data_IF_595611847982
#
_entry.id   IF_595611847982
#
_cell.length_a   1.000
_cell.length_b   1.000
_cell.length_c   1.000
_cell.angle_alpha   90.00
_cell.angle_beta   90.00
_cell.angle_gamma   90.00
#
_symmetry.space_group_name_H-M   'P 1'
#
loop_
_entity.id
_entity.type
_entity.pdbx_description
1 polymer ?
#
# COMPACT_ATOMS: atom_id res chain seq x y z
N UNK A 1 6.80 -9.85 33.73
CA UNK A 1 6.35 -9.64 33.02
C UNK A 1 5.55 -10.33 32.36
N UNK A 2 3.35 -9.91 32.20
CA UNK A 2 3.26 -10.64 32.28
C UNK A 2 2.59 -11.28 30.91
N UNK A 3 1.60 -11.87 30.57
CA UNK A 3 0.81 -12.19 29.50
C UNK A 3 0.45 -11.11 28.65
N UNK A 4 -0.50 -10.37 29.74
CA UNK A 4 -1.50 -9.19 29.76
C UNK A 4 -0.24 -8.27 28.98
N UNK A 5 0.92 -8.01 29.29
CA UNK A 5 1.83 -7.11 29.02
C UNK A 5 2.48 -7.12 27.84
N UNK A 6 3.23 -8.45 27.23
CA UNK A 6 3.81 -9.19 26.62
C UNK A 6 2.62 -8.84 25.11
N UNK A 7 1.28 -8.98 24.82
CA UNK A 7 0.41 -8.88 23.88
C UNK A 7 -0.08 -7.61 23.70
N UNK A 8 0.07 -6.09 24.60
CA UNK A 8 0.05 -5.08 24.35
C UNK A 8 1.27 -4.64 24.11
N UNK A 9 2.83 -4.94 23.92
CA UNK A 9 3.91 -4.91 22.89
C UNK A 9 3.93 -5.05 21.92
N UNK A 10 3.04 -6.74 21.75
CA UNK A 10 3.31 -6.86 20.78
C UNK A 10 1.98 -6.16 19.29
N UNK A 11 1.03 -5.59 20.45
CA UNK A 11 0.01 -4.57 19.35
C UNK A 11 0.61 -2.93 19.17
N UNK A 12 1.27 -3.18 20.03
CA UNK A 12 2.63 -1.57 19.99
C UNK A 12 3.06 -1.55 18.55
N UNK A 13 4.22 -3.12 18.42
CA UNK A 13 5.13 -2.94 17.21
C UNK A 13 4.45 -3.39 16.22
N UNK A 14 3.10 -4.02 16.12
CA UNK A 14 2.60 -4.03 14.56
C UNK A 14 2.21 -2.64 14.01
N UNK A 15 1.52 -1.76 14.88
CA UNK A 15 0.96 -0.10 14.77
C UNK A 15 2.18 0.56 14.43
N UNK A 16 3.78 0.44 15.08
CA UNK A 16 4.94 0.77 14.48
C UNK A 16 5.40 0.56 13.18
N UNK A 17 4.96 -0.47 12.78
CA UNK A 17 5.52 -1.45 12.07
C UNK A 17 4.76 -1.15 10.90
N UNK A 18 3.35 -1.00 11.01
CA UNK A 18 2.37 0.01 10.00
C UNK A 18 2.83 0.72 9.49
N UNK A 19 3.14 1.84 10.23
CA UNK A 19 3.94 3.59 10.37
C UNK A 19 5.19 3.64 9.61
N UNK A 20 5.75 2.74 9.92
CA UNK A 20 7.70 2.64 9.18
C UNK A 20 7.04 2.06 7.59
N UNK A 21 6.03 1.15 7.36
CA UNK A 21 5.76 0.88 6.28
C UNK A 21 4.55 1.37 5.46
N UNK A 22 4.03 2.93 6.18
CA UNK A 22 3.59 4.14 5.02
C UNK A 22 4.76 5.15 4.96
N UNK A 23 5.92 5.58 5.95
CA UNK A 23 6.64 6.40 5.67
C UNK A 23 7.36 5.60 4.29
N UNK A 24 7.91 4.24 4.49
CA UNK A 24 8.94 3.76 3.73
C UNK A 24 8.03 3.84 1.84
N UNK A 25 6.74 3.83 1.70
CA UNK A 25 5.82 4.15 0.40
C UNK A 25 5.90 5.50 0.33
N UNK A 26 5.76 6.30 0.87
CA UNK A 26 5.45 7.56 0.80
C UNK A 26 7.07 8.39 0.42
N UNK A 27 8.50 7.70 0.85
CA UNK A 27 9.37 7.86 0.21
C UNK A 27 9.34 7.58 -1.21
N UNK A 28 9.61 5.97 -1.71
CA UNK A 28 9.47 5.38 -2.56
C UNK A 28 8.78 6.36 -4.12
N UNK A 29 7.27 6.87 -3.46
CA UNK A 29 6.23 7.51 -4.28
C UNK A 29 7.03 9.13 -4.45
N UNK A 30 7.73 9.72 -3.77
CA UNK A 30 8.30 10.61 -4.13
C UNK A 30 9.71 10.49 -4.53
N UNK A 31 10.39 9.69 -4.48
CA UNK A 31 11.63 9.42 -5.32
C UNK A 31 10.58 9.03 -7.19
N UNK A 32 9.71 8.25 -6.87
CA UNK A 32 9.10 7.78 -8.63
C UNK A 32 8.32 9.23 -9.09
N UNK A 33 7.89 10.36 -8.13
CA UNK A 33 7.50 11.33 -8.57
C UNK A 33 8.61 12.76 -8.63
N UNK A 34 9.62 12.71 -8.68
CA UNK A 34 10.77 13.06 -9.35
C UNK A 34 11.50 12.38 -10.69
N UNK A 35 10.64 11.63 -11.14
CA UNK A 35 11.33 10.83 -12.44
C UNK A 35 12.29 9.97 -12.10
N UNK A 36 12.55 9.34 -11.07
CA UNK A 36 13.98 8.35 -10.36
C UNK A 36 13.80 7.22 -10.50
N UNK A 37 13.80 6.25 -12.02
CA UNK A 37 13.53 5.16 -12.35
C UNK A 37 14.61 5.24 -13.57
N UNK A 38 15.80 3.90 -13.34
CA UNK A 38 16.41 3.54 -14.37
C UNK A 38 15.89 3.09 -15.61
N UNK A 39 14.37 1.88 -15.12
CA UNK A 39 13.93 1.64 -16.54
C UNK A 39 12.40 2.02 -16.86
N UNK A 40 12.28 3.41 -17.05
CA UNK A 40 11.22 4.23 -17.39
C UNK A 40 9.73 4.34 -17.12
N UNK A 41 9.52 3.26 -16.24
CA UNK A 41 8.34 2.81 -15.12
C UNK A 41 8.27 4.42 -14.44
N UNK A 42 7.27 5.07 -14.66
CA UNK A 42 6.56 6.03 -13.65
C UNK A 42 4.96 5.43 -13.04
N UNK A 43 5.17 5.12 -11.98
CA UNK A 43 3.98 5.04 -10.95
C UNK A 43 3.27 6.79 -11.27
N UNK A 44 1.70 6.59 -12.01
CA UNK A 44 1.32 7.54 -12.26
C UNK A 44 0.32 7.71 -10.95
N UNK A 45 0.54 8.66 -10.16
CA UNK A 45 0.12 8.91 -8.51
C UNK A 45 -1.86 9.00 -8.24
N UNK A 46 -1.98 9.94 -9.73
CA UNK A 46 -3.41 10.19 -10.10
C UNK A 46 -4.39 8.65 -11.20
N UNK A 47 -3.28 7.27 -11.43
CA UNK A 47 -4.45 6.34 -11.72
C UNK A 47 -5.12 5.73 -10.79
N UNK A 48 -6.20 5.28 -11.55
CA UNK A 48 -7.21 4.66 -11.16
C UNK A 48 -6.91 3.67 -9.83
N UNK A 49 -6.08 2.40 -10.39
CA UNK A 49 -5.03 1.24 -9.88
C UNK A 49 -4.86 2.34 -8.31
N UNK A 50 -3.56 3.30 -8.86
CA UNK A 50 -3.08 3.68 -7.74
C UNK A 50 -3.97 4.33 -6.17
N UNK A 51 -5.05 4.79 -6.91
CA UNK A 51 -6.58 5.32 -5.62
C UNK A 51 -7.07 4.15 -5.43
N UNK A 52 -7.23 2.95 -6.02
CA UNK A 52 -7.43 1.82 -5.01
C UNK A 52 -6.70 0.98 -4.46
N UNK A 53 -5.59 0.74 -4.61
CA UNK A 53 -4.30 0.44 -4.04
C UNK A 53 -3.93 1.10 -2.38
N UNK A 54 -4.32 2.62 -2.70
CA UNK A 54 -4.06 3.32 -1.27
C UNK A 54 -5.55 3.36 -0.59
N UNK A 55 -6.38 3.61 -1.13
CA UNK A 55 -8.14 2.76 -0.65
C UNK A 55 -8.13 1.80 0.02
N UNK A 56 -7.00 0.45 -0.81
CA UNK A 56 -6.99 -0.74 0.14
C UNK A 56 -6.35 -0.28 1.40
N UNK A 57 -4.92 0.36 1.37
CA UNK A 57 -4.01 0.56 2.63
C UNK A 57 -4.56 1.39 3.72
N UNK A 58 -5.76 1.96 3.67
CA UNK A 58 -6.47 2.58 4.29
C UNK A 58 -7.40 2.04 5.09
N UNK A 59 -7.21 0.78 4.92
CA UNK A 59 -8.16 -0.32 5.51
C UNK A 59 -9.85 -0.25 5.20
N UNK A 60 -10.09 -0.59 3.86
CA UNK A 60 -11.10 -0.45 2.94
C UNK A 60 -11.54 -1.69 2.97
N UNK A 61 -12.17 -2.41 2.84
CA UNK A 61 -12.35 -4.19 2.50
C UNK A 61 -12.65 -4.14 1.27
N UNK A 62 -12.01 -5.30 0.20
CA UNK A 62 -12.33 -5.33 -1.30
C UNK A 62 -13.96 -4.96 -1.25
N UNK A 63 -15.25 -5.25 -0.56
CA UNK A 63 -16.11 -5.09 -1.23
C UNK A 63 -16.77 -3.69 -1.24
N UNK A 64 -15.91 -2.54 -0.01
CA UNK A 64 -16.24 -1.46 -0.29
C UNK A 64 -15.67 -0.87 -1.73
N UNK A 65 -14.44 -1.26 -1.92
CA UNK A 65 -13.92 -0.66 -2.74
C UNK A 65 -14.64 -1.05 -3.91
N UNK A 66 -14.89 -2.38 -4.67
CA UNK A 66 -15.87 -2.72 -5.64
C UNK A 66 -16.96 -1.84 -5.81
N UNK A 67 -17.69 -1.23 -4.73
CA UNK A 67 -18.80 -0.77 -4.44
C UNK A 67 -18.41 0.22 -5.42
N UNK A 68 -17.25 1.27 -4.65
CA UNK A 68 -17.08 2.70 -4.59
C UNK A 68 -16.35 2.94 -5.91
N UNK A 69 -15.61 1.37 -6.50
CA UNK A 69 -15.01 1.91 -7.94
C UNK A 69 -15.65 1.32 -9.30
N UNK A 70 -17.26 1.22 -8.80
CA UNK A 70 -18.21 -0.06 -9.58
C UNK A 70 -17.35 -0.88 -10.59
N UNK A 71 -16.23 -1.55 -9.93
CA UNK A 71 -15.63 -2.94 -10.03
C UNK A 71 -16.03 -4.33 -9.33
N UNK A 72 -15.69 -5.41 -10.16
CA UNK A 72 -15.86 -6.51 -9.47
C UNK A 72 -14.91 -6.42 -8.44
N UNK A 73 -15.27 -7.71 -6.67
CA UNK A 73 -14.30 -8.01 -6.20
C UNK A 73 -12.96 -8.72 -6.45
N UNK A 74 -12.93 -9.35 -7.83
CA UNK A 74 -11.80 -9.68 -8.07
C UNK A 74 -10.47 -8.83 -8.79
N UNK A 75 -11.77 -8.01 -9.60
CA UNK A 75 -10.94 -6.86 -10.32
C UNK A 75 -10.05 -6.03 -9.70
N UNK A 76 -10.50 -5.72 -8.27
CA UNK A 76 -9.74 -4.66 -7.18
C UNK A 76 -9.07 -5.89 -6.39
N UNK A 77 -8.87 -7.52 -6.69
CA UNK A 77 -7.97 -7.68 -5.82
C UNK A 77 -6.63 -8.00 -6.70
N UNK A 78 -7.03 -8.27 -7.86
CA UNK A 78 -6.03 -8.10 -9.22
C UNK A 78 -5.21 -6.75 -9.15
N UNK A 79 -5.93 -5.54 -9.34
CA UNK A 79 -5.13 -4.29 -9.05
C UNK A 79 -4.37 -4.25 -7.84
N UNK A 80 -4.97 -4.40 -6.64
CA UNK A 80 -4.30 -4.34 -5.52
C UNK A 80 -2.95 -5.49 -5.71
N UNK A 81 -3.18 -6.58 -6.36
CA UNK A 81 -1.83 -7.13 -6.11
C UNK A 81 -0.86 -7.09 -6.90
N UNK A 82 -1.18 -6.68 -8.13
CA UNK A 82 -0.32 -6.01 -9.27
C UNK A 82 0.36 -4.74 -8.57
N UNK A 83 -0.52 -3.29 -8.69
CA UNK A 83 -0.14 -2.51 -8.35
C UNK A 83 0.97 -2.47 -6.72
N UNK A 84 0.75 -3.46 -5.76
CA UNK A 84 1.46 -3.86 -4.56
C UNK A 84 2.64 -4.65 -5.22
N UNK A 85 2.88 -4.99 -6.52
CA UNK A 85 3.66 -5.79 -6.68
C UNK A 85 4.73 -4.55 -7.12
N UNK A 86 4.38 -3.82 -7.74
CA UNK A 86 4.87 -2.49 -8.65
C UNK A 86 5.95 -1.46 -7.36
N UNK A 87 4.80 -1.25 -6.51
CA UNK A 87 5.50 0.13 -5.56
C UNK A 87 6.22 -1.05 -4.62
N UNK A 88 6.27 -2.42 -4.38
CA UNK A 88 7.35 -2.87 -4.14
C UNK A 88 8.67 -3.00 -4.55
N UNK A 89 8.89 -3.65 -5.87
CA UNK A 89 9.87 -3.56 -6.64
C UNK A 89 10.47 -1.64 -6.70
N UNK A 90 9.54 -0.84 -6.50
CA UNK A 90 10.00 0.10 -6.53
C UNK A 90 10.86 1.02 -5.23
N UNK A 91 10.52 0.06 -3.87
CA UNK A 91 11.29 0.07 -3.00
C UNK A 91 12.44 -0.55 -2.99
N UNK A 92 12.88 -1.35 -3.67
CA UNK A 92 13.82 -2.41 -3.72
C UNK A 92 15.09 -2.39 -4.61
N UNK A 93 14.61 -1.80 -5.96
CA UNK A 93 15.57 -1.43 -6.60
C UNK A 93 16.47 -0.38 -6.33
#
# INVERSE_FOLDING_TARGET
MTLKQARQRIKEIRKEQMKLGQEAREIALFLESKGAREDGTTLNEKSLEMQIFRAWQSGKIYKQLAIEFNLSSAEIKEIIWYTGGKVNAALWD
#
